data_IF_942000694250
#
_entry.id   IF_942000694250
#
_cell.length_a   1.000
_cell.length_b   1.000
_cell.length_c   1.000
_cell.angle_alpha   90.00
_cell.angle_beta   90.00
_cell.angle_gamma   90.00
#
_symmetry.space_group_name_H-M   'P 1'
#
loop_
_entity.id
_entity.type
_entity.pdbx_description
1 polymer ?
#
# COMPACT_ATOMS: atom_id res chain seq x y z
N UNK A 1 16.37 -13.82 -17.85
CA UNK A 1 16.21 -12.52 -18.05
C UNK A 1 15.64 -11.68 -16.45
N UNK A 2 16.52 -11.40 -15.79
CA UNK A 2 16.08 -10.26 -14.83
C UNK A 2 14.99 -9.52 -15.02
N UNK A 3 13.63 -9.65 -14.41
CA UNK A 3 12.20 -8.21 -15.06
C UNK A 3 13.09 -6.84 -14.67
N UNK A 4 12.70 -5.79 -15.02
CA UNK A 4 13.12 -4.22 -14.43
C UNK A 4 12.32 -4.10 -13.33
N UNK A 5 11.72 -4.68 -13.07
CA UNK A 5 10.62 -4.72 -11.83
C UNK A 5 11.67 -5.27 -10.68
N UNK A 6 12.15 -6.33 -10.86
CA UNK A 6 13.09 -7.14 -10.01
C UNK A 6 14.48 -6.49 -9.45
N UNK A 7 15.21 -5.52 -10.33
CA UNK A 7 15.69 -4.62 -10.10
C UNK A 7 15.73 -3.43 -9.71
N UNK A 8 14.68 -2.81 -9.70
CA UNK A 8 13.91 -1.61 -8.96
C UNK A 8 13.75 -1.88 -7.65
N UNK A 9 12.95 -3.18 -7.46
CA UNK A 9 13.05 -3.59 -5.91
C UNK A 9 14.26 -3.82 -4.66
N UNK A 10 15.23 -4.75 -5.81
CA UNK A 10 16.26 -4.64 -5.10
C UNK A 10 17.21 -3.43 -4.31
N UNK A 11 17.00 -2.62 -5.55
CA UNK A 11 18.06 -1.31 -5.17
C UNK A 11 17.45 -0.07 -4.99
N UNK A 12 15.93 0.15 -4.96
CA UNK A 12 14.95 1.03 -4.37
C UNK A 12 14.44 0.95 -2.89
N UNK A 13 13.42 -0.59 -3.31
CA UNK A 13 12.00 -0.74 -2.16
C UNK A 13 12.66 -1.42 -1.00
N UNK A 14 13.63 -2.54 -1.34
CA UNK A 14 14.33 -3.07 -0.01
C UNK A 14 15.35 -2.61 0.97
N UNK A 15 16.03 -1.37 0.06
CA UNK A 15 16.92 -0.91 0.78
C UNK A 15 16.17 0.21 2.21
N UNK A 16 14.96 0.43 1.79
CA UNK A 16 13.65 1.33 2.55
C UNK A 16 13.27 0.75 3.44
N UNK A 17 12.75 -0.80 2.99
CA UNK A 17 12.18 -1.40 4.11
C UNK A 17 13.25 -2.23 5.36
N UNK A 18 14.19 -2.33 4.51
CA UNK A 18 15.49 -2.91 5.50
C UNK A 18 16.30 -1.75 6.37
N UNK A 19 16.29 -0.81 6.14
CA UNK A 19 16.59 0.50 7.06
C UNK A 19 16.09 0.58 8.66
N UNK A 20 17.20 0.36 9.87
CA UNK A 20 16.78 0.57 10.87
C UNK A 20 15.35 1.43 11.39
N UNK A 21 15.46 2.97 10.77
CA UNK A 21 14.61 3.74 11.29
C UNK A 21 12.87 3.35 11.06
N UNK A 22 13.23 2.83 9.56
CA UNK A 22 11.72 2.16 9.30
C UNK A 22 11.09 1.13 9.80
N UNK A 23 12.42 -0.03 10.41
CA UNK A 23 11.70 -1.28 10.93
C UNK A 23 11.46 -1.02 12.32
N UNK A 24 12.34 -0.07 13.13
CA UNK A 24 11.61 0.48 14.29
C UNK A 24 10.44 1.54 14.66
N UNK A 25 10.53 2.57 13.47
CA UNK A 25 8.63 2.96 13.22
C UNK A 25 8.10 2.57 13.24
N UNK A 26 7.60 1.26 12.49
CA UNK A 26 6.92 0.61 11.91
C UNK A 26 6.61 -0.17 13.18
N UNK A 27 7.62 -1.30 13.78
CA UNK A 27 7.09 -1.87 14.95
C UNK A 27 6.65 -1.28 16.24
N UNK A 28 7.14 0.08 16.27
CA UNK A 28 6.85 0.75 17.80
C UNK A 28 5.69 1.21 17.54
N UNK A 29 5.21 1.60 16.14
CA UNK A 29 3.93 2.63 16.06
C UNK A 29 2.80 1.72 15.56
N UNK A 30 3.16 0.63 14.63
CA UNK A 30 1.73 0.15 13.74
C UNK A 30 2.62 -1.07 13.86
N UNK A 31 3.15 -1.87 14.75
CA UNK A 31 2.97 -3.70 15.04
C UNK A 31 3.48 -4.33 14.01
N UNK A 32 4.43 -3.46 12.81
CA UNK A 32 4.85 -3.46 11.83
C UNK A 32 4.03 -3.57 10.36
N UNK A 33 2.81 -3.11 10.48
CA UNK A 33 1.71 -2.87 9.92
C UNK A 33 1.94 -1.25 8.97
N UNK A 34 1.82 -1.67 7.85
CA UNK A 34 2.36 -0.51 6.88
C UNK A 34 1.47 0.11 5.99
N UNK A 35 -0.01 1.06 6.48
CA UNK A 35 -0.47 1.42 5.33
C UNK A 35 -1.71 2.22 6.55
N UNK A 36 -1.92 3.63 5.87
CA UNK A 36 -3.03 4.64 7.04
C UNK A 36 -4.03 3.95 7.26
N UNK A 37 -4.74 4.42 8.58
CA UNK A 37 -5.70 4.32 9.09
C UNK A 37 -7.02 5.32 8.32
N UNK A 38 -8.23 4.73 8.67
CA UNK A 38 -9.49 5.45 8.31
C UNK A 38 -10.18 5.84 9.30
N UNK A 39 -10.08 6.93 9.65
CA UNK A 39 -10.70 8.18 10.71
C UNK A 39 -11.81 8.82 10.27
N UNK A 40 -12.97 8.58 11.18
CA UNK A 40 -14.07 9.41 11.40
C UNK A 40 -14.18 10.76 11.97
N UNK A 41 -14.63 11.23 12.14
CA UNK A 41 -14.74 12.52 12.86
C UNK A 41 -15.59 12.13 14.52
N UNK A 42 -14.55 12.60 15.34
CA UNK A 42 -14.29 11.78 16.55
C UNK A 42 -13.80 11.15 17.28
N UNK A 43 -12.96 10.38 16.33
CA UNK A 43 -11.89 9.76 16.44
C UNK A 43 -10.58 10.05 16.80
N UNK A 44 -10.18 9.21 18.14
CA UNK A 44 -8.80 9.98 18.47
C UNK A 44 -7.41 9.82 17.16
N UNK A 45 -7.09 11.16 17.04
CA UNK A 45 -6.23 10.98 15.75
C UNK A 45 -4.77 9.77 16.38
N UNK A 46 -4.70 9.55 17.64
CA UNK A 46 -3.57 8.60 18.05
C UNK A 46 -4.12 6.79 17.98
N UNK A 47 -5.04 7.02 17.87
CA UNK A 47 -5.81 5.34 17.74
C UNK A 47 -5.54 4.21 16.72
N UNK A 48 -4.03 4.51 16.13
CA UNK A 48 -3.30 3.76 15.29
C UNK A 48 -4.08 2.20 14.46
N UNK A 49 -4.45 1.47 15.41
CA UNK A 49 -4.55 0.13 15.63
C UNK A 49 -5.92 0.20 14.96
N UNK A 50 -6.65 0.86 15.87
CA UNK A 50 -7.74 0.88 15.31
C UNK A 50 -8.36 1.52 14.21
N UNK A 51 -7.72 2.60 13.52
CA UNK A 51 -8.16 3.08 12.40
C UNK A 51 -7.40 2.28 11.13
N UNK A 52 -6.40 1.82 11.57
CA UNK A 52 -5.42 1.04 10.14
C UNK A 52 -6.70 -0.49 10.34
N UNK A 53 -7.69 -1.15 11.39
CA UNK A 53 -8.71 -2.13 11.13
C UNK A 53 -10.04 -1.82 10.75
N UNK A 54 -9.83 -0.04 10.71
CA UNK A 54 -11.21 0.35 9.94
C UNK A 54 -11.14 0.26 8.40
N UNK A 55 -9.36 0.60 8.14
CA UNK A 55 -8.92 0.61 6.69
C UNK A 55 -9.00 -0.18 6.02
N UNK A 56 -8.98 -1.70 6.82
CA UNK A 56 -8.71 -3.17 6.33
C UNK A 56 -10.25 -3.33 6.02
N UNK A 57 -11.19 -2.80 7.08
CA UNK A 57 -12.37 -3.46 6.76
C UNK A 57 -13.18 -2.51 5.58
N UNK A 58 -12.58 -1.41 5.12
CA UNK A 58 -13.29 -0.73 3.98
C UNK A 58 -12.55 -1.26 2.39
N UNK A 59 -11.09 -1.64 3.17
CA UNK A 59 -11.24 -2.34 1.92
C UNK A 59 -12.06 -3.78 1.54
N UNK A 60 -12.35 -4.50 2.65
CA UNK A 60 -13.14 -5.88 3.00
C UNK A 60 -14.33 -5.32 2.30
N UNK A 61 -15.07 -4.06 2.51
CA UNK A 61 -16.34 -3.74 1.93
C UNK A 61 -16.43 -3.49 0.64
N UNK A 62 -15.55 -3.10 0.11
CA UNK A 62 -15.10 -3.01 -1.23
C UNK A 62 -14.91 -3.90 -2.25
N UNK A 63 -14.24 -4.84 -1.35
CA UNK A 63 -13.90 -6.34 -2.82
C UNK A 63 -15.68 -7.03 -2.79
N UNK A 64 -16.68 -7.22 -1.31
CA UNK A 64 -18.13 -7.12 -1.12
C UNK A 64 -18.16 -8.51 -2.14
N UNK A 65 -16.89 -9.72 -1.57
CA UNK A 65 -17.37 -11.04 -2.55
C UNK A 65 -17.48 -11.85 -1.12
N UNK A 66 -18.99 -12.44 -1.57
CA UNK A 66 -19.18 -13.66 -0.80
C UNK A 66 -18.25 -14.91 0.08
N UNK A 67 -18.64 -15.46 0.94
CA UNK A 67 -17.80 -15.95 2.22
C UNK A 67 -17.66 -16.88 1.12
N UNK A 68 -16.03 -17.49 1.43
CA UNK A 68 -15.07 -18.89 0.76
C UNK A 68 -14.72 -18.52 -0.69
N UNK A 69 -14.90 -17.05 -1.33
CA UNK A 69 -14.21 -16.36 -2.25
C UNK A 69 -12.61 -16.84 -2.08
N UNK A 70 -11.66 -16.75 -3.04
CA UNK A 70 -10.33 -16.56 -3.25
C UNK A 70 -9.60 -15.34 -3.49
N UNK A 71 -9.36 -14.58 -2.73
CA UNK A 71 -8.44 -13.41 -2.53
C UNK A 71 -7.14 -12.84 -3.02
N UNK A 72 -6.30 -12.39 -3.51
CA UNK A 72 -4.93 -12.27 -3.82
C UNK A 72 -4.84 -10.68 -3.09
N UNK A 73 -3.94 -10.95 -2.04
CA UNK A 73 -3.21 -9.68 -1.46
C UNK A 73 -2.05 -9.14 -2.35
N UNK A 74 -1.84 -8.67 -3.14
CA UNK A 74 -0.55 -8.11 -3.62
C UNK A 74 0.17 -6.89 -2.92
N UNK A 75 0.97 -7.55 -2.50
CA UNK A 75 1.74 -6.55 -1.61
C UNK A 75 1.32 -6.75 0.23
N UNK A 76 1.36 -7.78 0.32
CA UNK A 76 0.49 -8.35 2.22
C UNK A 76 1.44 -8.08 2.98
N UNK A 77 2.79 -7.84 2.95
CA UNK A 77 3.80 -7.49 3.80
C UNK A 77 3.56 -8.59 5.27
N UNK A 78 3.06 -8.45 6.51
CA UNK A 78 3.05 -9.41 7.25
C UNK A 78 2.16 -9.74 7.39
N UNK A 79 1.35 -9.25 6.50
CA UNK A 79 -0.46 -10.44 6.79
C UNK A 79 -1.37 -9.83 7.46
N UNK A 80 -1.07 -9.26 8.30
CA UNK A 80 -2.20 -8.54 9.02
C UNK A 80 -3.62 -8.06 8.26
N UNK A 81 -3.47 -7.38 7.54
CA UNK A 81 -4.44 -6.69 6.31
C UNK A 81 -5.34 -8.36 5.92
N UNK A 82 -4.73 -9.08 5.41
CA UNK A 82 -5.18 -10.46 5.25
C UNK A 82 -6.07 -11.01 5.59
N UNK A 83 -5.37 -11.44 7.26
CA UNK A 83 -5.88 -11.85 8.24
C UNK A 83 -7.07 -11.46 8.66
N UNK A 84 -7.16 -9.82 8.80
CA UNK A 84 -8.50 -8.93 8.81
C UNK A 84 -9.43 -9.43 7.96
N UNK A 85 -9.32 -9.22 6.46
CA UNK A 85 -10.42 -9.43 5.48
C UNK A 85 -10.80 -10.66 5.07
N UNK A 86 -9.51 -11.99 5.51
CA UNK A 86 -10.32 -13.60 6.14
C UNK A 86 -11.32 -13.71 7.22
N UNK A 87 -11.13 -12.67 8.30
CA UNK A 87 -12.04 -13.04 9.05
C UNK A 87 -13.19 -11.90 9.29
N UNK A 88 -13.60 -10.87 8.38
CA UNK A 88 -14.46 -10.19 8.23
C UNK A 88 -15.27 -10.63 7.11
N UNK A 89 -14.90 -11.26 6.38
CA UNK A 89 -15.79 -11.54 4.89
C UNK A 89 -15.87 -13.06 4.86
N UNK A 90 -15.10 -13.87 5.95
CA UNK A 90 -14.87 -15.37 5.60
C UNK A 90 -14.43 -15.95 4.10
N UNK A 91 -13.43 -15.16 3.66
CA UNK A 91 -12.91 -14.91 2.16
C UNK A 91 -12.03 -16.08 2.50
N UNK A 92 -10.78 -17.19 1.70
CA UNK A 92 -9.31 -17.15 1.84
C UNK A 92 -8.53 -16.69 0.72
N UNK A 93 -7.58 -16.03 1.71
CA UNK A 93 -6.54 -14.66 1.11
C UNK A 93 -5.03 -15.53 1.02
N UNK A 94 -4.64 -15.06 -0.08
CA UNK A 94 -3.43 -15.78 -0.67
C UNK A 94 -2.58 -14.17 -0.86
N UNK A 95 -1.52 -14.15 -0.13
CA UNK A 95 -1.05 -13.02 0.20
C UNK A 95 0.74 -13.05 -0.56
N UNK A 96 0.93 -12.12 -1.12
CA UNK A 96 2.03 -11.97 -1.78
C UNK A 96 2.96 -10.90 -1.49
N UNK A 97 4.54 -11.35 -1.37
CA UNK A 97 4.68 -9.74 -0.73
C UNK A 97 6.08 -10.21 -1.63
N UNK A 98 7.48 -9.77 -2.16
CA UNK A 98 8.66 -9.65 -2.35
C UNK A 98 9.86 -9.53 -1.33
N UNK A 99 9.67 -9.26 0.04
CA UNK A 99 10.27 -9.05 1.16
C UNK A 99 10.04 -10.66 1.97
N UNK A 100 10.68 -11.31 1.84
CA UNK A 100 11.28 -12.55 2.64
C UNK A 100 11.22 -12.46 4.22
N UNK A 101 11.68 -11.71 4.89
CA UNK A 101 11.69 -11.55 6.39
C UNK A 101 9.79 -10.90 6.74
N UNK A 102 9.09 -11.10 5.86
CA UNK A 102 7.43 -10.22 6.06
C UNK A 102 7.08 -11.20 5.55
N UNK A 103 7.13 -11.88 4.78
CA UNK A 103 6.37 -13.23 3.80
C UNK A 103 6.57 -14.17 5.72
N UNK A 104 8.14 -14.22 5.91
CA UNK A 104 8.33 -15.36 7.23
C UNK A 104 7.44 -15.04 8.34
N UNK A 105 7.33 -13.92 8.51
CA UNK A 105 6.58 -13.28 9.72
C UNK A 105 5.47 -13.92 9.63
N UNK A 106 4.61 -13.47 8.36
CA UNK A 106 2.87 -13.39 7.55
C UNK A 106 2.70 -15.14 7.89
N UNK A 107 3.71 -15.97 7.51
CA UNK A 107 3.40 -17.86 7.68
C UNK A 107 3.23 -17.48 9.53
N UNK A 108 4.35 -17.04 9.75
CA UNK A 108 4.27 -17.56 11.37
C UNK A 108 3.54 -16.78 12.29
N UNK A 109 2.58 -15.52 12.19
CA UNK A 109 1.71 -14.96 12.52
C UNK A 109 0.42 -15.81 12.01
N UNK A 110 0.48 -16.03 11.01
CA UNK A 110 -0.83 -17.24 10.66
C UNK A 110 -1.01 -18.71 11.36
N UNK A 111 0.13 -19.43 11.40
CA UNK A 111 0.54 -20.45 11.63
C UNK A 111 -0.24 -20.63 13.45
N UNK A 112 -0.27 -19.34 13.93
CA UNK A 112 -0.72 -19.24 15.09
C UNK A 112 -2.03 -18.65 15.55
N UNK A 113 -2.41 -18.28 14.25
CA UNK A 113 -3.82 -18.04 14.39
C UNK A 113 -5.32 -18.70 14.21
N UNK A 114 -4.38 -20.17 14.38
CA UNK A 114 -5.94 -21.42 14.74
C UNK A 114 -6.66 -20.97 12.79
N UNK A 115 -7.89 -21.18 13.46
CA UNK A 115 -8.77 -21.27 12.42
C UNK A 115 -8.71 -20.44 11.08
N UNK A 116 -7.78 -19.35 10.87
CA UNK A 116 -8.05 -17.52 10.70
C UNK A 116 -6.37 -18.23 9.64
N UNK A 117 -5.61 -18.65 10.47
CA UNK A 117 -4.55 -19.15 9.91
C UNK A 117 -4.98 -20.26 8.84
N UNK A 118 -5.70 -21.16 8.97
CA UNK A 118 -6.28 -22.07 7.43
C UNK A 118 -7.11 -21.25 6.10
N UNK A 119 -7.27 -19.58 6.58
CA UNK A 119 -8.43 -19.25 5.49
C UNK A 119 -6.74 -18.18 4.89
N UNK A 120 -5.30 -18.02 5.60
CA UNK A 120 -4.68 -17.82 4.76
C UNK A 120 -3.24 -18.24 4.39
N UNK A 121 -2.81 -17.75 3.52
CA UNK A 121 -1.31 -18.34 3.05
C UNK A 121 -0.91 -17.27 2.61
N UNK A 122 0.86 -17.38 2.24
CA UNK A 122 1.68 -16.40 2.08
C UNK A 122 2.94 -16.62 1.29
N UNK A 123 3.41 -15.85 0.15
CA UNK A 123 3.88 -16.42 -0.58
C UNK A 123 5.48 -15.50 -1.26
N UNK A 124 6.45 -15.79 -1.18
CA UNK A 124 7.39 -14.75 -1.72
C UNK A 124 7.05 -14.83 -3.19
N UNK A 125 6.98 -13.79 -3.93
CA UNK A 125 6.67 -13.43 -5.45
C UNK A 125 6.32 -11.90 -5.87
N UNK A 126 5.91 -11.85 -6.78
CA UNK A 126 6.31 -10.59 -7.90
C UNK A 126 5.17 -10.31 -8.63
N UNK A 127 4.05 -8.93 -8.29
CA UNK A 127 2.82 -8.87 -8.98
C UNK A 127 3.31 -8.56 -10.32
N UNK A 128 4.24 -8.45 -11.04
CA UNK A 128 4.64 -8.23 -12.48
C UNK A 128 4.70 -9.69 -13.11
N UNK A 129 4.41 -10.69 -12.39
CA UNK A 129 5.14 -11.91 -13.03
C UNK A 129 4.43 -13.12 -11.61
N UNK A 130 2.93 -12.91 -11.76
CA UNK A 130 1.78 -13.75 -10.41
C UNK A 130 2.35 -15.27 -10.81
N UNK A 131 3.00 -16.26 -9.89
CA UNK A 131 2.70 -17.28 -10.27
C UNK A 131 1.40 -18.30 -9.92
N UNK A 132 0.76 -17.52 -10.57
CA UNK A 132 -1.11 -18.43 -10.48
C UNK A 132 -1.43 -18.24 -12.08
N UNK A 133 -2.07 -19.45 -11.98
CA UNK A 133 -3.02 -20.09 -13.74
C UNK A 133 -3.67 -18.43 -13.99
N UNK A 134 -4.70 -18.46 -14.33
CA UNK A 134 -5.46 -17.26 -15.05
C UNK A 134 -6.77 -17.56 -14.19
N UNK A 135 -7.63 -16.34 -14.39
CA UNK A 135 -8.80 -16.35 -13.69
C UNK A 135 -9.00 -17.95 -12.41
N UNK A 136 -8.01 -17.53 -11.59
CA UNK A 136 -7.52 -18.24 -10.62
C UNK A 136 -8.29 -17.20 -9.21
N UNK A 137 -8.03 -16.05 -8.99
CA UNK A 137 -9.23 -14.99 -7.77
C UNK A 137 -10.78 -14.45 -8.37
N UNK A 138 -11.26 -14.38 -7.16
CA UNK A 138 -12.51 -13.55 -7.05
C UNK A 138 -12.40 -12.55 -6.70
N UNK A 139 -11.33 -12.07 -6.55
CA UNK A 139 -10.84 -10.25 -5.98
C UNK A 139 -9.25 -10.60 -5.95
N UNK A 140 -8.88 -9.21 -5.88
CA UNK A 140 -7.25 -8.56 -5.83
C UNK A 140 -7.21 -7.05 -4.94
N UNK A 141 -6.51 -7.13 -4.25
CA UNK A 141 -6.65 -5.79 -3.40
C UNK A 141 -4.87 -5.52 -3.98
N UNK A 142 -4.87 -4.38 -3.45
CA UNK A 142 -3.56 -3.41 -3.35
C UNK A 142 -3.83 -2.64 -1.46
N UNK A 143 -2.69 -2.53 -1.04
CA UNK A 143 -3.22 -1.56 0.00
C UNK A 143 -1.03 -1.56 0.05
N UNK A 144 -1.11 0.40 -0.66
CA UNK A 144 0.41 1.15 -0.41
C UNK A 144 1.21 0.63 -0.93
N UNK A 145 1.06 -0.78 -1.64
CA UNK A 145 2.11 -1.68 -2.12
C UNK A 145 2.10 -0.88 -3.68
N UNK A 146 1.63 -0.44 -4.61
CA UNK A 146 1.17 -0.56 -6.06
C UNK A 146 2.31 0.57 -6.18
N UNK A 147 2.18 1.60 -5.44
CA UNK A 147 2.87 2.72 -5.51
C UNK A 147 4.26 1.75 -5.29
N UNK A 148 5.33 0.90 -5.50
CA UNK A 148 6.18 0.77 -5.84
C UNK A 148 6.46 -0.13 -6.93
N UNK A 149 5.64 -0.23 -7.92
CA UNK A 149 5.71 -0.35 -9.28
C UNK A 149 6.41 0.50 -10.14
N UNK A 150 7.04 0.18 -10.37
CA UNK A 150 8.37 0.64 -11.44
C UNK A 150 7.41 0.43 -13.14
N UNK A 151 6.84 -0.59 -13.09
CA UNK A 151 5.92 -0.76 -14.20
C UNK A 151 3.71 -0.87 -13.77
N UNK A 152 3.64 -0.08 -13.87
CA UNK A 152 2.10 0.19 -13.35
C UNK A 152 1.49 -1.18 -14.37
N UNK A 153 1.74 -0.85 -15.97
CA UNK A 153 0.88 -1.82 -16.76
C UNK A 153 1.01 -3.01 -16.89
N UNK A 154 2.31 -3.69 -16.62
CA UNK A 154 2.56 -4.91 -16.32
C UNK A 154 1.69 -5.41 -14.89
N UNK A 155 1.91 -4.83 -14.03
CA UNK A 155 1.03 -5.06 -12.57
C UNK A 155 -0.29 -5.48 -13.33
N UNK A 156 -0.92 -4.61 -13.48
CA UNK A 156 -2.13 -4.33 -13.83
C UNK A 156 -2.93 -5.43 -14.94
N UNK A 157 -1.98 -5.74 -15.79
CA UNK A 157 -2.32 -7.21 -16.78
C UNK A 157 -2.19 -8.38 -15.95
N UNK A 158 -1.33 -8.37 -15.03
CA UNK A 158 -1.27 -9.79 -14.21
C UNK A 158 -2.54 -9.72 -13.25
N UNK A 159 -2.95 -8.88 -12.29
CA UNK A 159 -3.80 -8.91 -11.80
C UNK A 159 -5.13 -9.17 -12.40
N UNK A 160 -5.41 -8.38 -13.78
CA UNK A 160 -6.45 -8.98 -14.95
C UNK A 160 -6.81 -10.41 -14.93
N UNK A 161 -5.13 -10.97 -15.50
CA UNK A 161 -4.96 -12.55 -15.88
C UNK A 161 -6.20 -13.45 -15.14
N UNK A 162 -5.37 -12.92 -13.80
CA UNK A 162 -5.33 -14.40 -12.19
C UNK A 162 -6.88 -14.10 -12.13
N UNK A 163 -7.55 -12.71 -12.27
CA UNK A 163 -9.47 -12.82 -12.03
C UNK A 163 -9.66 -13.16 -12.50
N UNK A 164 -10.87 -13.76 -11.98
CA UNK A 164 -12.20 -14.32 -12.96
C UNK A 164 -13.13 -13.54 -13.64
N UNK A 165 -13.75 -13.45 -14.87
CA UNK A 165 -14.83 -12.55 -15.50
C UNK A 165 -15.55 -12.67 -14.11
N UNK A 166 -15.79 -11.17 -14.37
CA UNK A 166 -16.92 -10.53 -12.82
C UNK A 166 -16.09 -10.18 -11.39
N UNK A 167 -14.78 -10.64 -11.62
CA UNK A 167 -13.49 -10.98 -10.20
C UNK A 167 -13.60 -9.10 -10.34
N UNK A 168 -13.35 -9.01 -8.93
CA UNK A 168 -13.09 -7.32 -8.24
C UNK A 168 -11.49 -7.14 -8.02
N UNK A 169 -11.17 -5.66 -8.58
CA UNK A 169 -9.91 -5.20 -7.90
C UNK A 169 -10.28 -3.80 -6.98
N UNK A 170 -9.83 -3.99 -5.76
CA UNK A 170 -9.87 -3.31 -4.93
C UNK A 170 -8.28 -1.86 -4.94
N UNK A 171 -7.97 -1.21 -5.06
CA UNK A 171 -6.95 -0.39 -5.10
C UNK A 171 -6.97 0.79 -3.75
N UNK A 172 -5.76 0.38 -2.88
CA UNK A 172 -5.95 2.02 -2.12
C UNK A 172 -4.33 2.45 -1.73
N UNK A 173 -4.46 3.26 -2.85
CA UNK A 173 -2.96 3.76 -2.96
C UNK A 173 -3.04 5.57 -3.21
N UNK A 174 -1.85 5.91 -3.20
CA UNK A 174 -1.39 7.58 -3.55
C UNK A 174 -1.07 7.82 -5.14
N UNK A 175 -2.06 9.07 -5.55
CA UNK A 175 -1.37 9.50 -6.36
C UNK A 175 -0.61 11.06 -6.22
N UNK A 176 0.19 11.88 -7.00
CA UNK A 176 0.16 12.87 -7.00
C UNK A 176 -0.57 14.10 -7.96
N UNK A 177 -0.82 14.87 -7.52
CA UNK A 177 -1.77 15.91 -8.09
C UNK A 177 -0.65 17.21 -9.01
N UNK A 178 -1.89 17.42 -9.95
CA UNK A 178 -1.13 18.71 -10.50
C UNK A 178 -0.23 20.03 -9.99
N UNK A 179 -0.80 19.93 -8.83
CA UNK A 179 -0.61 21.18 -8.05
C UNK A 179 1.38 20.58 -7.44
N UNK A 180 1.76 19.50 -7.28
CA UNK A 180 3.11 19.32 -7.34
C UNK A 180 3.73 19.62 -8.32
N UNK A 181 3.46 20.17 -9.67
CA UNK A 181 3.90 20.87 -10.79
C UNK A 181 4.18 21.97 -10.20
N UNK A 182 3.45 22.85 -9.89
CA UNK A 182 3.15 24.09 -9.71
C UNK A 182 3.64 24.66 -9.06
N UNK A 183 4.48 23.82 -7.63
CA UNK A 183 5.27 24.09 -6.48
C UNK A 183 6.57 23.67 -6.34
N UNK A 184 7.61 24.49 -6.99
CA UNK A 184 8.84 23.92 -6.68
C UNK A 184 9.32 23.22 -5.56
N UNK A 185 9.24 23.26 -4.57
CA UNK A 185 9.44 23.02 -3.19
C UNK A 185 8.90 21.67 -2.82
N UNK A 186 7.60 22.33 -2.60
CA UNK A 186 7.07 20.83 -2.37
C UNK A 186 7.21 19.61 -3.66
N UNK A 187 7.42 19.97 -5.23
CA UNK A 187 7.65 18.93 -6.05
C UNK A 187 8.77 18.47 -5.25
N UNK A 188 9.99 19.05 -5.04
CA UNK A 188 11.51 19.16 -4.92
C UNK A 188 11.23 17.73 -3.31
N UNK A 189 10.03 18.07 -2.35
CA UNK A 189 10.19 17.19 -1.41
C UNK A 189 9.31 15.82 -1.57
N UNK A 190 8.53 16.12 -2.78
CA UNK A 190 7.71 14.76 -3.26
C UNK A 190 8.63 14.16 -3.40
N UNK A 191 9.19 14.33 -4.94
CA UNK A 191 10.12 13.84 -5.50
C UNK A 191 11.31 13.08 -4.62
N UNK A 192 11.82 13.81 -3.76
CA UNK A 192 12.75 13.25 -2.81
C UNK A 192 11.87 12.37 -1.57
N UNK A 193 11.03 12.31 -0.74
CA UNK A 193 10.20 10.91 -0.76
C UNK A 193 9.89 10.17 -1.49
N UNK A 194 9.14 10.77 -2.73
CA UNK A 194 9.30 9.03 -4.09
C UNK A 194 10.71 8.47 -3.95
N UNK A 195 11.58 8.71 -4.06
CA UNK A 195 13.02 8.55 -4.59
C UNK A 195 13.58 7.42 -2.73
N UNK A 196 13.26 7.85 -1.71
CA UNK A 196 13.57 7.63 -1.07
C UNK A 196 13.02 6.52 -0.33
N UNK A 197 11.41 6.70 -0.44
CA UNK A 197 10.76 4.88 0.15
C UNK A 197 10.73 4.67 -1.50
N UNK A 198 11.20 4.38 -2.57
CA UNK A 198 11.05 3.72 -3.40
C UNK A 198 9.43 3.33 -4.27
N UNK A 199 9.04 4.85 -4.20
CA UNK A 199 7.50 4.94 -4.60
C UNK A 199 7.60 5.57 -6.05
N UNK A 200 7.78 4.73 -7.23
CA UNK A 200 7.94 5.74 -8.47
C UNK A 200 6.32 5.83 -9.20
N UNK A 201 5.56 4.72 -8.36
CA UNK A 201 3.91 5.33 -9.14
C UNK A 201 3.53 6.05 -8.49
N UNK A 202 3.39 6.55 -7.51
CA UNK A 202 2.99 7.66 -6.73
C UNK A 202 3.15 9.14 -7.91
N UNK A 203 4.49 9.14 -8.63
CA UNK A 203 4.47 10.23 -9.90
C UNK A 203 3.49 9.50 -10.93
N UNK A 204 3.84 7.83 -11.33
CA UNK A 204 3.07 7.81 -12.51
C UNK A 204 1.88 7.55 -12.79
N UNK A 205 1.25 7.59 -11.68
CA UNK A 205 0.37 7.26 -10.98
C UNK A 205 -0.47 8.41 -10.94
N UNK A 206 -0.63 10.06 -11.23
CA UNK A 206 -0.66 10.76 -11.49
C UNK A 206 -2.30 10.69 -11.05
N UNK A 207 -3.08 11.91 -10.32
CA UNK A 207 -4.77 12.33 -9.69
C UNK A 207 -5.55 12.31 -11.21
N UNK A 208 -6.18 11.03 -11.08
CA UNK A 208 -7.24 10.52 -12.59
C UNK A 208 -6.01 9.90 -13.14
N UNK A 209 -4.67 9.55 -13.58
CA UNK A 209 -4.03 8.55 -14.16
C UNK A 209 -4.50 7.44 -14.21
N UNK A 210 -4.52 6.79 -12.70
CA UNK A 210 -4.92 4.84 -12.32
C UNK A 210 -6.11 4.71 -12.74
N UNK A 211 -7.38 5.59 -13.19
CA UNK A 211 -8.44 5.15 -13.23
C UNK A 211 -8.24 5.01 -14.93
N UNK A 212 -7.44 5.91 -15.87
CA UNK A 212 -7.12 5.20 -17.27
C UNK A 212 -6.00 4.33 -17.09
N UNK A 213 -5.58 3.91 -16.35
CA UNK A 213 -3.91 2.61 -16.66
C UNK A 213 -5.28 1.62 -16.39
N UNK A 214 -6.11 1.62 -15.65
CA UNK A 214 -7.08 0.45 -14.87
C UNK A 214 -8.49 0.21 -16.58
N UNK A 215 -8.34 1.43 -16.87
CA UNK A 215 -9.61 0.96 -18.53
C UNK A 215 -8.38 0.33 -19.66
N UNK A 216 -7.08 0.98 -19.44
CA UNK A 216 -6.29 0.31 -20.68
C UNK A 216 -5.73 -0.81 -20.32
N UNK A 217 -6.17 -1.43 -18.75
CA UNK A 217 -5.61 -2.81 -18.72
C UNK A 217 -6.99 -3.65 -18.94
N UNK A 218 -8.21 -3.42 -19.44
CA UNK A 218 -9.16 -3.83 -19.38
C UNK A 218 -10.18 -3.79 -18.49
N UNK A 219 -10.08 -3.39 -17.32
CA UNK A 219 -10.93 -3.33 -16.24
C UNK A 219 -12.42 -2.12 -16.30
N UNK A 220 -13.31 -2.69 -15.37
CA UNK A 220 -14.83 -1.77 -15.46
C UNK A 220 -13.82 -0.81 -14.74
N UNK A 221 -13.88 0.71 -14.18
CA UNK A 221 -13.81 1.31 -13.16
C UNK A 221 -15.59 1.27 -12.72
N UNK A 222 -15.17 0.51 -11.45
CA UNK A 222 -16.89 1.30 -10.56
C UNK A 222 -16.91 2.48 -9.75
N UNK A 223 -15.86 2.93 -9.47
CA UNK A 223 -15.28 4.07 -8.27
C UNK A 223 -14.32 4.41 -8.13
N UNK A 224 -14.11 5.55 -8.11
CA UNK A 224 -12.56 6.20 -7.58
C UNK A 224 -13.01 7.12 -6.46
N UNK A 225 -12.20 6.94 -5.37
CA UNK A 225 -12.76 7.80 -3.77
C UNK A 225 -11.36 8.54 -3.29
N UNK A 226 -11.35 9.34 -3.45
CA UNK A 226 -10.01 10.27 -2.30
C UNK A 226 -10.41 10.25 -1.19
N UNK A 227 -9.87 9.22 -0.37
CA UNK A 227 -10.20 8.75 0.47
C UNK A 227 -8.84 10.09 1.93
N UNK A 228 -8.18 10.94 1.24
CA UNK A 228 -7.22 11.53 1.91
C UNK A 228 -7.77 12.96 3.34
N UNK A 229 -8.69 12.89 3.18
CA UNK A 229 -9.02 13.75 4.77
C UNK A 229 -9.35 12.49 5.63
N UNK A 230 -9.30 11.09 4.90
CA UNK A 230 -9.43 9.79 6.13
C UNK A 230 -8.59 9.33 6.73
N UNK A 231 -7.24 9.86 5.98
CA UNK A 231 -5.74 9.75 6.71
C UNK A 231 -5.28 10.34 7.20
N UNK A 232 -5.07 11.84 7.25
CA UNK A 232 -4.39 12.42 7.42
C UNK A 232 -4.34 13.17 8.83
N UNK A 233 -5.19 12.70 9.59
CA UNK A 233 -4.90 12.59 11.64
C UNK A 233 -4.27 11.53 11.70
N UNK A 234 -3.61 10.41 11.04
CA UNK A 234 -2.75 9.57 11.10
C UNK A 234 -1.24 10.24 10.61
N UNK A 235 -1.33 11.43 9.75
CA UNK A 235 -0.03 11.48 8.71
C UNK A 235 0.50 13.34 9.61
N UNK A 236 -0.77 13.52 10.37
CA UNK A 236 -0.50 14.71 11.60
C UNK A 236 0.27 14.14 12.38
N UNK A 237 -0.06 13.34 13.47
CA UNK A 237 0.59 12.25 13.98
C UNK A 237 2.18 12.10 13.86
N UNK A 238 2.44 11.58 12.67
CA UNK A 238 3.51 10.89 12.12
C UNK A 238 4.91 12.23 11.89
N UNK A 239 3.77 13.33 11.28
CA UNK A 239 4.48 15.25 11.19
C UNK A 239 4.79 15.58 12.53
N UNK A 240 3.68 15.53 13.53
CA UNK A 240 4.34 15.52 15.07
C UNK A 240 5.67 14.93 15.46
N UNK A 241 5.65 13.88 15.62
CA UNK A 241 6.29 12.85 15.94
C UNK A 241 7.82 13.32 15.33
N UNK A 242 7.47 13.08 13.94
CA UNK A 242 9.32 13.62 13.16
C UNK A 242 9.60 14.75 13.00
N UNK A 243 8.94 15.74 13.09
CA UNK A 243 9.33 17.07 13.29
C UNK A 243 10.69 17.38 14.36
N UNK A 244 11.14 16.85 15.04
CA UNK A 244 12.60 17.32 15.98
C UNK A 244 13.56 15.99 15.41
N UNK A 245 13.41 14.93 15.34
CA UNK A 245 14.23 14.38 14.51
C UNK A 245 14.54 14.45 13.21
N UNK A 246 13.73 14.84 12.53
CA UNK A 246 14.08 15.06 11.34
C UNK A 246 14.79 16.94 11.02
N UNK A 247 14.45 17.76 12.12
CA UNK A 247 15.27 18.72 11.92
C UNK A 247 16.55 18.30 12.58
N UNK A 248 16.83 17.85 13.74
CA UNK A 248 17.65 17.72 14.00
C UNK A 248 18.86 16.75 13.19
N UNK A 249 18.25 16.26 12.54
CA UNK A 249 19.14 14.99 11.15
C UNK A 249 19.75 16.03 9.95
N UNK A 250 18.68 17.04 9.72
CA UNK A 250 18.74 18.04 8.84
C UNK A 250 20.27 19.06 9.28
N UNK A 251 19.93 19.59 10.23
CA UNK A 251 20.97 20.39 10.82
C UNK A 251 22.24 19.83 11.07
N UNK A 252 22.75 18.25 10.76
CA UNK A 252 23.92 17.31 11.00
C UNK A 252 24.05 17.23 9.36
N UNK A 253 23.42 17.85 8.12
CA UNK A 253 23.18 16.83 6.79
C UNK A 253 22.64 15.78 6.47
N UNK A 254 22.02 15.15 7.57
CA UNK A 254 21.88 13.46 7.36
C UNK A 254 20.30 13.52 7.56
N UNK A 255 19.49 14.71 7.39
CA UNK A 255 17.78 14.49 7.01
C UNK A 255 17.28 13.34 6.04
N UNK A 256 18.22 12.69 5.13
CA UNK A 256 17.53 11.38 4.22
C UNK A 256 17.60 10.45 4.84
N UNK A 257 18.74 10.33 6.13
CA UNK A 257 18.55 8.96 7.14
C UNK A 257 17.48 9.00 8.04
N UNK A 258 16.02 9.43 7.75
CA UNK A 258 15.15 9.41 8.52
C UNK A 258 14.08 9.79 7.88
N UNK A 259 13.83 8.57 6.66
CA UNK A 259 12.50 8.66 5.49
C UNK A 259 11.55 9.02 5.90
N UNK A 260 11.05 7.95 7.35
CA UNK A 260 9.46 8.04 7.42
C UNK A 260 9.25 9.51 8.53
N UNK A 261 10.66 10.01 9.18
CA UNK A 261 10.11 11.18 9.68
C UNK A 261 10.20 11.98 9.04
N UNK A 262 10.89 12.32 7.55
CA UNK A 262 10.83 13.03 6.53
C UNK A 262 9.74 13.01 5.79
N UNK A 263 9.41 12.34 5.45
CA UNK A 263 7.89 11.48 4.84
C UNK A 263 6.70 12.07 5.72
N UNK A 264 6.77 11.73 6.99
CA UNK A 264 5.29 12.79 7.83
C UNK A 264 4.95 14.12 7.91
N UNK A 265 6.71 14.52 7.79
CA UNK A 265 6.83 15.36 8.03
C UNK A 265 6.45 16.49 6.24
N UNK A 266 7.37 16.05 5.44
CA UNK A 266 6.73 16.94 4.21
C UNK A 266 5.64 16.41 3.40
N UNK A 267 5.30 15.78 3.49
CA UNK A 267 3.99 15.01 3.14
C UNK A 267 2.55 15.39 4.02
N UNK A 268 3.05 16.02 4.98
CA UNK A 268 1.99 16.54 5.79
C UNK A 268 2.10 18.28 5.52
N UNK A 269 3.18 18.75 5.24
CA UNK A 269 3.43 20.07 5.02
C UNK A 269 2.60 20.63 3.84
N UNK A 270 2.60 19.44 2.81
CA UNK A 270 2.57 19.42 1.47
C UNK A 270 1.52 18.52 1.05
N UNK A 271 0.55 18.53 1.65
CA UNK A 271 -1.18 17.84 1.39
C UNK A 271 -1.79 18.28 0.15
N UNK A 272 -1.35 19.30 -0.37
CA UNK A 272 -1.56 20.17 -2.22
C UNK A 272 -1.11 19.10 -3.17
N UNK A 273 -0.03 18.29 -2.56
CA UNK A 273 0.50 17.47 -3.84
C UNK A 273 0.61 16.17 -4.19
N UNK A 274 -0.63 15.81 -3.21
CA UNK A 274 -1.01 14.42 -3.56
C UNK A 274 -2.30 13.83 -2.84
N UNK A 275 -2.66 12.63 -3.24
CA UNK A 275 -4.02 11.98 -2.89
C UNK A 275 -3.94 10.75 -2.24
N UNK A 276 -4.68 10.18 -1.40
CA UNK A 276 -5.13 9.01 -0.95
C UNK A 276 -6.35 8.64 -1.81
N UNK A 277 -6.29 7.42 -2.42
CA UNK A 277 -7.39 7.22 -3.26
C UNK A 277 -7.72 5.70 -2.75
N UNK A 278 -8.59 5.49 -3.03
CA UNK A 278 -9.39 4.14 -2.83
C UNK A 278 -10.57 3.86 -4.24
N UNK A 279 -9.97 3.04 -5.28
CA UNK A 279 -10.63 2.71 -6.59
C UNK A 279 -10.97 1.20 -6.52
N UNK A 280 -12.04 1.22 -7.22
CA UNK A 280 -12.50 -0.14 -7.43
C UNK A 280 -12.67 -0.48 -8.97
N UNK A 281 -12.40 -2.18 -9.00
CA UNK A 281 -12.77 -1.83 -10.85
C UNK A 281 -13.06 -3.68 -10.67
N UNK A 282 -14.06 -3.92 -11.91
CA UNK A 282 -14.38 -5.14 -12.46
C UNK A 282 -13.42 -5.64 -13.33
N UNK A 283 -13.18 -6.83 -13.50
CA UNK A 283 -13.08 -7.56 -14.66
C UNK A 283 -13.81 -8.06 -15.77
N UNK A 284 -14.18 -7.21 -16.86
CA UNK A 284 -15.84 -7.82 -17.51
C UNK A 284 -15.62 -9.42 -17.84
#
# INVERSE_FOLDING_TARGET
MTHVSDVHYRQHVMPYYRAFESRLGYAALLGRTRHFGWYEPGHSPWGFAAAMRRMELVVARKLALPSASFVLDAGCGVGDTARTIARASGVYVTGIDGIEPDVALARQRSARAGEMGRRTRFLLANYHALPFADASFDGVYTMESFVHSPDPGQGLAEFFRVLRPGGRLVMSEYSSTPQAHLLPKARSALLRVCELSGMPGMLTMAHGHLERLLQQAGFDVESSYDATEKVLPMLRCFSVLGRLPYALARGVGRGDSLVNAMSGVEMYRHQETWRYNICTATRP
#
